data_IF_523713802691
#
_entry.id   IF_523713802691
#
_cell.length_a   1.000
_cell.length_b   1.000
_cell.length_c   1.000
_cell.angle_alpha   90.00
_cell.angle_beta   90.00
_cell.angle_gamma   90.00
#
_symmetry.space_group_name_H-M   'P 1'
#
loop_
_entity.id
_entity.type
_entity.pdbx_description
1 polymer ?
#
# COMPACT_ATOMS: atom_id res chain seq x y z
N UNK A 1 -9.84 -6.98 -4.86
CA UNK A 1 -9.64 -6.28 -3.63
C UNK A 1 -10.20 -4.59 -4.10
N UNK A 2 -10.98 -4.22 -3.41
CA UNK A 2 -11.63 -2.90 -4.21
C UNK A 2 -10.34 -2.20 -4.53
N UNK A 3 -10.23 -1.00 -4.95
CA UNK A 3 -9.26 0.32 -4.74
C UNK A 3 -9.07 0.52 -3.36
N UNK A 4 -9.81 1.37 -2.60
CA UNK A 4 -9.80 1.87 -1.33
C UNK A 4 -8.82 0.98 -0.49
N UNK A 5 -9.50 -0.74 -0.74
CA UNK A 5 -8.84 -1.08 0.75
C UNK A 5 -7.00 -1.15 -0.46
N UNK A 6 -6.98 -1.55 -1.64
CA UNK A 6 -5.73 -1.62 -1.99
C UNK A 6 -4.57 -0.29 -1.73
N UNK A 7 -5.51 0.68 -1.96
CA UNK A 7 -4.99 1.89 -1.60
C UNK A 7 -4.25 1.86 -0.37
N UNK A 8 -5.03 1.98 1.03
CA UNK A 8 -4.86 1.48 2.56
C UNK A 8 -3.55 0.61 2.64
N UNK A 9 -3.76 -0.60 1.82
CA UNK A 9 -2.75 -1.87 2.19
C UNK A 9 -1.47 -0.96 1.08
N UNK A 10 -1.44 -0.08 0.48
CA UNK A 10 -0.32 0.20 0.01
C UNK A 10 0.23 0.80 0.60
N UNK A 11 -0.55 1.95 1.11
CA UNK A 11 -0.08 3.04 2.00
C UNK A 11 0.93 2.64 3.60
N UNK A 12 0.20 1.57 3.49
CA UNK A 12 0.61 0.71 5.53
C UNK A 12 1.91 0.56 4.77
N UNK A 13 2.31 -0.36 3.69
CA UNK A 13 3.20 -1.08 3.21
C UNK A 13 4.39 0.13 2.65
N UNK A 14 3.76 1.25 2.20
CA UNK A 14 4.98 2.10 2.67
C UNK A 14 5.62 2.78 3.53
N UNK A 15 4.35 2.85 4.60
CA UNK A 15 4.69 3.67 5.63
C UNK A 15 5.45 2.82 6.64
N UNK A 16 5.43 1.25 6.37
CA UNK A 16 6.23 0.27 7.40
C UNK A 16 7.35 0.32 6.68
N UNK A 17 7.44 0.38 5.57
CA UNK A 17 9.41 0.47 4.90
C UNK A 17 9.70 1.45 5.43
N UNK A 18 9.13 3.04 5.59
CA UNK A 18 10.10 3.70 5.36
C UNK A 18 10.76 3.84 7.12
N UNK A 19 9.53 3.18 8.25
CA UNK A 19 9.83 3.39 9.60
C UNK A 19 10.40 2.59 10.07
N UNK A 20 10.85 0.98 9.20
CA UNK A 20 11.59 0.05 9.86
C UNK A 20 13.12 0.17 9.61
N UNK A 21 14.07 0.24 10.75
CA UNK A 21 15.28 0.22 10.16
C UNK A 21 15.85 -0.91 9.24
N UNK A 22 16.17 -1.04 8.55
CA UNK A 22 16.41 -1.70 7.24
C UNK A 22 17.22 -2.84 7.54
N UNK A 23 17.74 -3.55 8.93
CA UNK A 23 18.04 -4.60 9.10
C UNK A 23 17.46 -5.21 10.30
N UNK A 24 16.66 -4.61 10.83
CA UNK A 24 15.61 -6.01 11.91
C UNK A 24 14.28 -6.67 11.37
N UNK A 25 13.93 -6.12 10.88
CA UNK A 25 13.03 -7.08 9.74
C UNK A 25 12.44 -7.07 8.43
N UNK A 26 12.61 -8.45 7.72
CA UNK A 26 12.45 -8.44 6.73
C UNK A 26 11.48 -7.41 5.69
N UNK A 27 11.01 -7.07 4.58
CA UNK A 27 10.12 -6.35 4.23
C UNK A 27 9.10 -7.74 3.90
N UNK A 28 9.23 -8.94 3.70
CA UNK A 28 8.62 -9.78 3.51
C UNK A 28 7.91 -10.07 4.69
N UNK A 29 8.09 -10.08 6.03
CA UNK A 29 7.35 -10.06 7.68
C UNK A 29 6.76 -8.66 8.07
N UNK A 30 7.08 -7.61 6.86
CA UNK A 30 6.00 -6.41 7.68
C UNK A 30 4.19 -6.74 6.43
N UNK A 31 5.06 -6.88 5.11
CA UNK A 31 4.35 -7.58 4.30
C UNK A 31 2.99 -8.59 4.69
N UNK A 32 3.17 -9.07 4.95
CA UNK A 32 2.55 -10.10 5.37
C UNK A 32 1.64 -9.87 7.06
N UNK A 33 1.77 -8.97 8.07
CA UNK A 33 1.44 -8.30 8.96
C UNK A 33 0.04 -7.23 8.21
N UNK A 34 0.98 -6.65 7.14
CA UNK A 34 -0.36 -5.95 6.51
C UNK A 34 -1.82 -6.69 6.11
N UNK A 35 -1.14 -7.48 5.37
CA UNK A 35 -1.76 -8.24 4.84
C UNK A 35 -2.95 -9.08 6.22
N UNK A 36 -2.36 -9.19 6.95
CA UNK A 36 -3.54 -10.08 7.59
C UNK A 36 -4.85 -9.08 8.34
N UNK A 37 -3.84 -8.04 8.62
CA UNK A 37 -4.58 -6.63 9.31
C UNK A 37 -5.59 -6.40 8.74
N UNK A 38 -5.59 -6.47 6.81
CA UNK A 38 -6.77 -6.28 5.96
C UNK A 38 -7.67 -7.73 5.95
N UNK A 39 -7.03 -8.49 6.37
CA UNK A 39 -7.40 -10.16 5.88
C UNK A 39 -7.79 -10.18 4.51
N UNK A 40 -6.48 -9.98 3.97
CA UNK A 40 -6.00 -10.41 2.35
C UNK A 40 -5.01 -11.74 2.51
N UNK A 41 -4.64 -11.80 1.10
CA UNK A 41 -3.97 -12.79 0.96
C UNK A 41 -2.84 -12.31 -0.10
N UNK A 42 -1.85 -13.13 0.17
CA UNK A 42 -0.49 -12.61 -0.92
C UNK A 42 -0.81 -12.37 -2.48
N UNK A 43 -2.05 -14.09 -2.54
CA UNK A 43 -2.15 -14.24 -4.04
C UNK A 43 -3.26 -12.98 -4.37
N UNK A 44 -3.92 -12.64 -3.44
CA UNK A 44 -5.00 -11.35 -3.62
C UNK A 44 -4.62 -10.01 -3.70
N UNK A 45 -3.26 -9.92 -3.49
CA UNK A 45 -2.51 -8.81 -3.45
C UNK A 45 -2.27 -8.80 -4.98
N UNK A 46 -1.24 -9.96 -5.16
CA UNK A 46 -0.66 -9.79 -6.33
C UNK A 46 -1.45 -10.29 -7.36
N UNK A 47 -2.52 -10.60 -7.37
CA UNK A 47 -3.46 -10.61 -8.50
C UNK A 47 -4.04 -8.75 -8.73
N UNK A 48 -4.31 -8.45 -7.30
CA UNK A 48 -4.41 -7.01 -7.61
C UNK A 48 -3.09 -6.06 -8.46
N UNK A 49 -2.36 -6.45 -8.30
CA UNK A 49 -1.13 -5.54 -8.62
C UNK A 49 -1.12 -6.36 -10.53
N UNK A 50 -1.55 -7.40 -10.63
CA UNK A 50 -1.83 -7.59 -12.13
C UNK A 50 -2.68 -6.77 -12.77
N UNK A 51 -3.77 -6.85 -11.91
CA UNK A 51 -4.60 -6.22 -13.05
C UNK A 51 -4.47 -5.06 -12.94
N UNK A 52 -3.99 -3.62 -12.09
CA UNK A 52 -2.97 -2.90 -12.27
C UNK A 52 -2.08 -3.19 -13.66
N UNK A 53 -1.15 -3.82 -13.72
CA UNK A 53 -0.46 -3.77 -14.51
C UNK A 53 -0.72 -3.95 -16.39
N UNK A 54 -2.02 -4.11 -16.34
CA UNK A 54 -2.43 -4.14 -17.66
C UNK A 54 -2.70 -3.03 -18.40
N UNK A 55 -2.75 -2.08 -17.19
CA UNK A 55 -3.35 -1.16 -17.97
C UNK A 55 -2.73 0.52 -17.08
N UNK A 56 -1.80 0.78 -18.09
CA UNK A 56 -0.78 2.05 -17.13
C UNK A 56 -1.60 2.94 -16.72
N UNK A 57 -3.05 3.49 -17.39
CA UNK A 57 -3.61 4.59 -16.94
C UNK A 57 -4.58 3.95 -15.58
N UNK A 58 -4.57 2.22 -14.83
CA UNK A 58 -4.97 2.62 -13.78
C UNK A 58 -4.09 3.16 -12.71
N UNK A 59 -2.38 2.38 -13.27
CA UNK A 59 -1.67 2.96 -11.92
C UNK A 59 -1.75 4.19 -11.85
N UNK A 60 -1.52 5.34 -12.52
CA UNK A 60 -1.59 6.77 -12.80
C UNK A 60 -2.60 7.11 -11.71
N UNK A 61 -4.01 6.47 -12.30
CA UNK A 61 -5.48 6.74 -11.44
C UNK A 61 -4.40 6.73 -9.88
N UNK A 62 -4.62 5.07 -9.63
CA UNK A 62 -4.16 4.61 -8.32
C UNK A 62 -3.08 5.80 -7.45
N UNK A 63 -1.92 5.48 -8.10
CA UNK A 63 -0.88 6.74 -7.09
C UNK A 63 -1.68 8.11 -7.15
N UNK A 64 -2.18 8.70 -7.90
CA UNK A 64 -3.13 9.68 -7.62
C UNK A 64 -3.88 10.08 -6.12
N UNK A 65 -4.40 8.68 -6.32
CA UNK A 65 -5.19 8.36 -5.19
C UNK A 65 -4.68 8.14 -3.55
N UNK A 66 -3.67 7.23 -4.03
CA UNK A 66 -2.84 7.09 -2.79
C UNK A 66 -1.99 8.46 -2.24
N UNK A 67 -1.56 8.61 -3.41
CA UNK A 67 -0.51 10.16 -3.13
C UNK A 67 -1.77 11.08 -2.25
N UNK A 68 -2.47 11.57 -2.38
CA UNK A 68 -3.59 12.17 -2.13
C UNK A 68 -4.33 11.65 -0.35
N UNK A 69 -4.19 10.38 -0.17
CA UNK A 69 -4.53 9.73 1.00
C UNK A 69 -3.33 9.80 1.82
N UNK A 70 -2.12 9.92 1.37
CA UNK A 70 -0.82 10.10 2.48
C UNK A 70 -0.28 11.34 2.81
N UNK A 71 -0.82 12.44 1.34
CA UNK A 71 -1.06 13.83 1.80
C UNK A 71 -1.94 13.64 3.36
N UNK A 72 -3.29 13.52 2.86
CA UNK A 72 -4.40 13.88 4.06
C UNK A 72 -3.97 13.34 5.47
N UNK A 73 -3.00 12.27 5.44
CA UNK A 73 -2.61 11.65 6.59
C UNK A 73 -1.59 12.78 7.41
N UNK A 74 -0.28 13.10 6.45
CA UNK A 74 0.33 13.90 6.64
C UNK A 74 -0.42 15.33 7.13
N UNK A 75 -1.00 15.86 6.28
CA UNK A 75 -1.96 17.12 6.30
C UNK A 75 -2.38 17.71 8.07
N UNK A 76 -2.55 17.03 8.02
CA UNK A 76 -2.77 17.06 9.67
C UNK A 76 -2.50 17.55 10.58
N UNK A 77 -0.61 17.22 10.38
CA UNK A 77 -0.01 18.21 10.80
C UNK A 77 1.61 18.61 10.60
N UNK A 78 0.70 19.32 9.54
CA UNK A 78 1.20 20.28 9.05
C UNK A 78 0.80 21.77 9.78
N UNK A 79 -0.43 21.61 10.22
CA UNK A 79 -0.23 22.78 10.11
C UNK A 79 0.38 23.67 11.74
#
# INVERSE_FOLDING_TARGET
>A
MDEDKFVKVYTDLVIAHDTIPGKTASFDSVKYAVFNKYGISAGQYDTTVDYYNKDVERWQSFFKTATAYIDTLRGKNRK
#
